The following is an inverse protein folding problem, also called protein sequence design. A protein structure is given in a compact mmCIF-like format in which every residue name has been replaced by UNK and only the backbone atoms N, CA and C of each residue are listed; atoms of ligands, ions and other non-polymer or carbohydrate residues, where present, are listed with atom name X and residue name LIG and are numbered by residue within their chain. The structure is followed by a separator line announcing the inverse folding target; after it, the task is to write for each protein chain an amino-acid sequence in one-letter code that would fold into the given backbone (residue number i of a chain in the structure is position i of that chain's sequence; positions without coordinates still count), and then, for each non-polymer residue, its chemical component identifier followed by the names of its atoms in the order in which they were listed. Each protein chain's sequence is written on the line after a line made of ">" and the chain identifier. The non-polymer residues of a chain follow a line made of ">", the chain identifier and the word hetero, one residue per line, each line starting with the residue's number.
data_IF_394968847431
#
_entry.id   IF_394968847431
#
_cell.length_a   1.000
_cell.length_b   1.000
_cell.length_c   1.000
_cell.angle_alpha   90.00
_cell.angle_beta   90.00
_cell.angle_gamma   90.00
#
_symmetry.space_group_name_H-M   'P 1'
#
loop_
_entity.id
_entity.type
_entity.pdbx_description
1 polymer ?
#
# COMPACT_ATOMS: atom_id res chain seq x y z
N UNK A 1 -1.39 33.15 -2.53
CA UNK A 1 -1.77 31.80 -2.47
C UNK A 1 -0.63 30.94 -1.66
N UNK A 2 -1.10 30.41 -0.31
CA UNK A 2 0.04 29.74 0.45
C UNK A 2 0.18 28.25 0.02
N UNK A 3 0.93 28.01 -0.70
CA UNK A 3 1.80 26.24 -0.72
C UNK A 3 1.19 25.24 0.55
N UNK A 4 0.49 24.18 0.26
CA UNK A 4 0.12 23.14 1.04
C UNK A 4 1.53 22.62 1.54
N UNK A 5 1.81 23.11 2.38
CA UNK A 5 2.99 22.32 3.19
C UNK A 5 2.25 21.25 4.45
N UNK A 6 2.92 20.20 4.01
CA UNK A 6 2.83 19.27 4.98
C UNK A 6 2.14 18.82 6.23
N UNK A 7 1.10 18.69 6.54
CA UNK A 7 0.44 18.85 7.87
C UNK A 7 0.77 17.25 8.71
N UNK A 8 2.27 16.99 9.06
CA UNK A 8 2.19 15.99 10.15
C UNK A 8 1.13 16.48 11.31
N UNK A 9 0.17 15.50 11.06
CA UNK A 9 -0.48 15.18 12.17
C UNK A 9 0.05 14.35 13.35
N UNK A 10 0.88 14.37 14.15
CA UNK A 10 1.39 13.41 15.11
C UNK A 10 0.15 13.46 16.31
N UNK A 11 -1.41 12.45 16.06
CA UNK A 11 -1.75 12.81 17.23
C UNK A 11 -1.76 11.96 18.21
N UNK A 12 -0.92 11.64 19.18
CA UNK A 12 -1.03 11.16 20.85
C UNK A 12 -2.63 10.78 21.21
N UNK A 13 -2.77 9.03 20.64
CA UNK A 13 -4.11 8.91 21.31
C UNK A 13 -3.63 7.34 21.16
N UNK A 14 -3.81 6.74 22.78
CA UNK A 14 -3.32 5.20 23.07
C UNK A 14 -4.75 4.54 22.20
N UNK A 15 -4.94 3.77 20.67
CA UNK A 15 -5.97 2.95 20.15
C UNK A 15 -5.36 2.18 19.07
N UNK A 16 -5.05 0.96 19.49
CA UNK A 16 -4.86 -0.33 18.77
C UNK A 16 -3.94 -0.15 17.57
N UNK A 17 -3.12 -1.30 18.14
CA UNK A 17 -2.24 -1.15 16.93
C UNK A 17 -2.68 -1.53 15.36
N UNK A 18 -3.50 -2.28 15.08
CA UNK A 18 -4.05 -2.19 13.90
C UNK A 18 -4.96 -1.39 13.16
N UNK A 19 -5.04 0.03 13.69
CA UNK A 19 -5.20 1.16 12.86
C UNK A 19 -4.60 1.90 12.51
N UNK A 20 -3.05 1.96 12.85
CA UNK A 20 -2.12 2.40 12.59
C UNK A 20 -1.32 1.38 11.45
N UNK A 21 -1.73 0.34 11.44
CA UNK A 21 -1.24 -0.29 10.56
C UNK A 21 -2.05 0.47 8.92
N UNK A 22 -3.34 0.06 9.49
CA UNK A 22 -4.11 0.78 8.20
C UNK A 22 -4.21 1.80 7.55
N UNK A 23 -3.62 2.91 8.49
CA UNK A 23 -3.47 4.48 8.27
C UNK A 23 -2.30 3.89 7.05
N UNK A 24 -1.27 3.20 7.94
CA UNK A 24 0.55 3.03 6.63
C UNK A 24 0.30 2.45 5.41
N UNK A 25 -1.04 1.18 5.59
CA UNK A 25 -1.16 0.63 4.67
C UNK A 25 -2.36 1.62 3.43
N UNK A 26 -2.43 2.83 3.79
CA UNK A 26 -3.21 3.40 3.07
C UNK A 26 -2.70 4.36 2.28
N UNK A 27 -1.19 5.11 3.11
CA UNK A 27 -0.18 5.82 2.85
C UNK A 27 0.79 5.26 1.88
N UNK A 28 0.99 3.82 2.13
CA UNK A 28 1.59 2.93 1.24
C UNK A 28 1.52 3.29 -0.40
N UNK A 29 2.67 4.06 -1.03
CA UNK A 29 2.73 4.28 -2.55
C UNK A 29 3.09 2.81 -2.94
N UNK A 30 4.14 1.90 -2.62
CA UNK A 30 4.69 0.61 -2.36
C UNK A 30 4.03 -0.32 -2.25
N UNK A 31 3.84 -1.43 -2.80
CA UNK A 31 2.62 -2.67 -2.13
C UNK A 31 3.98 -3.14 -1.05
N UNK A 32 4.92 -3.26 -1.09
CA UNK A 32 6.21 -3.31 -0.38
C UNK A 32 5.87 -2.86 1.25
N UNK A 33 5.42 -1.72 0.89
CA UNK A 33 5.43 -0.51 2.55
C UNK A 33 3.91 -0.95 3.19
N UNK A 34 2.71 -1.88 2.41
CA UNK A 34 1.96 -2.05 2.55
C UNK A 34 2.05 -3.06 3.36
N UNK A 35 3.42 -4.17 3.50
CA UNK A 35 3.56 -5.15 4.19
C UNK A 35 4.57 -4.62 5.05
N UNK A 36 4.93 -3.84 5.22
CA UNK A 36 6.48 -3.33 5.75
C UNK A 36 7.53 -4.01 5.69
N UNK A 37 7.56 -4.58 4.02
CA UNK A 37 8.82 -5.31 3.97
C UNK A 37 9.70 -4.88 2.98
N UNK A 38 10.97 -4.90 2.73
CA UNK A 38 12.06 -4.18 1.32
C UNK A 38 11.76 -4.64 -0.04
N UNK A 39 11.23 -3.74 -0.83
CA UNK A 39 11.68 -4.16 -1.99
C UNK A 39 12.28 -5.37 -2.57
N UNK A 40 13.22 -6.00 -2.14
CA UNK A 40 14.13 -7.11 -2.49
C UNK A 40 13.42 -8.57 -1.75
N UNK A 41 11.60 -8.41 -1.07
CA UNK A 41 11.90 -8.98 -0.45
C UNK A 41 11.04 -10.38 -1.54
N UNK A 42 11.23 -12.08 -1.60
CA UNK A 42 10.80 -13.18 -2.02
C UNK A 42 8.92 -13.61 -2.02
N UNK A 43 8.32 -13.10 -2.81
CA UNK A 43 6.99 -14.04 -2.59
C UNK A 43 6.94 -14.70 -1.67
N UNK A 44 7.71 -15.23 -1.11
CA UNK A 44 7.29 -16.42 -0.11
C UNK A 44 7.06 -15.99 1.20
N UNK A 45 8.13 -14.53 1.24
CA UNK A 45 7.78 -14.58 2.62
C UNK A 45 6.72 -13.08 2.78
N UNK A 46 6.37 -12.95 1.56
CA UNK A 46 5.19 -12.03 1.34
C UNK A 46 4.15 -12.67 1.53
N UNK A 47 3.76 -13.86 0.92
CA UNK A 47 2.62 -14.66 1.69
C UNK A 47 2.85 -15.17 2.84
N UNK A 48 3.88 -15.25 3.62
CA UNK A 48 3.96 -15.92 4.95
C UNK A 48 3.19 -14.16 6.12
N UNK A 49 4.03 -13.23 5.42
CA UNK A 49 3.69 -11.65 6.19
C UNK A 49 1.95 -11.63 6.00
N UNK A 50 1.69 -11.80 4.57
CA UNK A 50 0.35 -11.91 4.37
C UNK A 50 -0.71 -12.46 5.30
N UNK A 51 -0.03 -13.93 5.64
CA UNK A 51 -1.02 -14.19 6.99
C UNK A 51 -1.25 -13.62 8.34
N UNK A 52 0.48 -13.33 8.25
CA UNK A 52 0.06 -12.45 9.27
C UNK A 52 -0.69 -11.63 9.93
N UNK A 53 -0.29 -10.37 8.75
CA UNK A 53 -1.22 -9.32 8.49
C UNK A 53 -2.61 -9.14 8.70
N UNK A 54 -3.16 -10.25 7.59
CA UNK A 54 -4.72 -10.70 7.67
C UNK A 54 -5.26 -11.07 8.85
N UNK A 55 -4.85 -11.69 10.00
CA UNK A 55 -5.04 -11.98 11.18
C UNK A 55 -5.16 -10.75 11.99
N UNK A 56 -4.04 -9.83 12.17
CA UNK A 56 -3.91 -8.72 12.93
C UNK A 56 -4.72 -7.75 12.14
N UNK A 57 -5.14 -7.59 10.71
CA UNK A 57 -6.18 -6.22 10.15
C UNK A 57 -7.92 -7.46 10.00
N UNK A 58 -8.56 -8.43 10.75
CA UNK A 58 -9.60 -8.68 10.54
C UNK A 58 -10.24 -8.09 11.20
N UNK A 59 -11.33 -7.56 10.04
CA UNK A 59 -12.96 -6.90 10.95
C UNK A 59 -13.08 -6.88 12.07
N UNK A 60 -13.66 -8.47 12.00
CA UNK A 60 -13.66 -8.63 13.24
C UNK A 60 -13.01 -8.14 14.87
N UNK A 61 -11.91 -8.11 14.89
CA UNK A 61 -10.88 -7.55 15.83
C UNK A 61 -10.44 -6.15 15.47
N UNK A 62 -10.48 -5.25 14.32
CA UNK A 62 -10.48 -3.97 13.92
C UNK A 62 -11.39 -2.94 13.63
N UNK A 63 -11.91 -2.27 14.51
CA UNK A 63 -12.99 -1.24 14.06
C UNK A 63 -12.35 -0.28 13.56
N UNK A 64 -11.47 -0.28 12.75
CA UNK A 64 -10.56 0.99 12.07
C UNK A 64 -11.80 1.20 10.91
N UNK A 65 -12.40 2.50 10.88
CA UNK A 65 -13.40 3.00 9.76
C UNK A 65 -13.02 2.64 8.17
N UNK A 66 -11.39 2.12 8.47
CA UNK A 66 -10.95 1.78 7.16
C UNK A 66 -10.52 0.31 6.64
N UNK A 67 -10.55 -0.28 7.64
CA UNK A 67 -9.86 -1.89 8.12
C UNK A 67 -10.43 -2.82 6.51
N UNK A 68 -11.66 -2.43 6.14
CA UNK A 68 -11.71 -3.23 4.68
C UNK A 68 -10.97 -2.81 3.59
N UNK A 69 -11.05 -1.00 3.60
CA UNK A 69 -10.39 -0.59 2.16
C UNK A 69 -8.11 -1.13 2.91
N UNK A 70 -7.89 -0.68 3.65
CA UNK A 70 -6.95 -1.23 3.77
C UNK A 70 -6.77 -2.79 3.50
N UNK A 71 -7.91 -3.96 3.89
CA UNK A 71 -7.83 -4.92 3.87
C UNK A 71 -7.48 -5.84 1.56
N UNK A 72 -8.31 -4.90 1.11
CA UNK A 72 -8.56 -5.11 -0.53
C UNK A 72 -7.06 -4.73 -0.84
N UNK A 73 -6.28 -3.61 -0.54
CA UNK A 73 -5.13 -3.60 -0.76
C UNK A 73 -4.13 -3.74 -0.74
N UNK A 74 -4.19 -4.79 0.69
CA UNK A 74 -3.19 -5.92 1.20
C UNK A 74 -3.68 -7.15 0.01
N UNK A 75 -4.43 -7.44 -0.69
CA UNK A 75 -5.12 -8.08 -0.78
C UNK A 75 -4.11 -8.19 -2.96
N UNK A 76 -4.89 -6.88 -3.12
CA UNK A 76 -4.41 -6.47 -4.21
C UNK A 76 -2.82 -6.20 -4.14
N UNK A 77 -2.07 -6.14 -3.33
CA UNK A 77 -0.63 -5.86 -2.84
C UNK A 77 -0.05 -7.26 -3.58
N UNK A 78 -0.90 -8.47 -2.61
CA UNK A 78 -0.16 -9.33 -2.73
C UNK A 78 -0.43 -10.44 -3.89
N UNK A 79 -1.63 -9.94 -4.74
CA UNK A 79 -1.85 -10.98 -6.05
C UNK A 79 -0.70 -10.12 -6.95
N UNK A 80 0.12 -9.11 -7.12
CA UNK A 80 0.76 -8.27 -7.90
C UNK A 80 1.99 -8.66 -7.37
N UNK A 81 2.85 -8.44 -6.42
CA UNK A 81 3.91 -9.35 -5.88
C UNK A 81 3.85 -11.17 -5.80
N UNK A 82 3.10 -11.45 -5.60
CA UNK A 82 3.41 -12.98 -5.38
C UNK A 82 3.54 -13.52 -6.77
N UNK A 83 3.14 -12.83 -8.23
CA UNK A 83 3.43 -13.32 -9.29
C UNK A 83 4.11 -12.63 -10.32
N UNK A 84 5.17 -13.17 -10.29
CA UNK A 84 6.53 -12.43 -11.37
C UNK A 84 6.41 -11.52 -12.39
N UNK A 85 5.23 -11.81 -13.25
CA UNK A 85 4.64 -11.14 -14.23
C UNK A 85 4.03 -9.91 -13.90
N UNK A 86 2.93 -10.02 -13.06
CA UNK A 86 2.47 -8.49 -12.41
C UNK A 86 3.34 -7.76 -12.13
N UNK A 87 4.12 -8.60 -11.17
CA UNK A 87 5.65 -7.98 -10.16
C UNK A 87 6.07 -7.14 -11.51
N UNK A 88 7.23 -8.07 -12.06
CA UNK A 88 7.59 -7.25 -13.50
C UNK A 88 6.76 -6.00 -13.87
N UNK A 89 5.38 -6.53 -14.64
CA UNK A 89 4.88 -5.57 -15.00
C UNK A 89 4.79 -3.68 -13.92
N UNK A 90 4.48 -4.06 -12.61
CA UNK A 90 4.64 -3.25 -11.74
C UNK A 90 5.72 -2.18 -11.36
N UNK A 91 6.79 -2.92 -10.96
CA UNK A 91 8.28 -2.14 -11.55
C UNK A 91 8.69 -1.94 -12.54
N UNK A 92 7.90 -2.19 -13.68
CA UNK A 92 8.11 -1.20 -15.36
C UNK A 92 7.43 -0.25 -15.43
N UNK A 93 6.15 -0.49 -15.06
CA UNK A 93 4.89 0.64 -14.94
C UNK A 93 5.04 1.23 -14.11
N UNK A 94 5.85 1.25 -12.48
CA UNK A 94 6.48 2.42 -11.84
C UNK A 94 7.36 3.28 -12.45
N UNK A 95 7.94 2.87 -13.63
CA UNK A 95 9.08 3.51 -14.47
C UNK A 95 8.45 4.47 -15.28
N UNK A 96 6.96 4.65 -15.53
CA UNK A 96 6.40 5.54 -15.79
C UNK A 96 5.81 6.66 -15.35
N UNK A 97 6.45 7.78 -15.42
CA UNK A 97 5.09 8.88 -14.62
C UNK A 97 3.77 9.04 -15.13
N UNK A 98 3.01 8.69 -14.61
CA UNK A 98 1.63 9.24 -14.83
C UNK A 98 1.57 10.40 -15.58
N UNK A 99 1.08 10.32 -16.96
CA UNK A 99 0.52 11.36 -17.88
C UNK A 99 1.27 12.40 -18.15
N UNK A 100 1.87 12.61 -18.95
CA UNK A 100 2.25 13.76 -19.87
C UNK A 100 2.63 12.74 -21.39
N UNK A 101 1.93 12.21 -22.10
CA UNK A 101 2.35 11.99 -23.62
C UNK A 101 0.61 12.27 -24.62
N UNK A 102 -0.28 13.01 -23.80
CA UNK A 102 -1.37 13.59 -24.64
C UNK A 102 -1.45 15.23 -25.09
N UNK A 103 0.31 15.28 -25.32
CA UNK A 103 0.57 16.31 -26.16
C UNK A 103 0.53 16.21 -27.55
N UNK A 104 -0.99 16.56 -28.01
CA UNK A 104 -1.18 16.68 -29.65
C UNK A 104 -0.05 17.32 -30.34
N UNK A 105 0.49 15.75 -31.21
CA UNK A 105 0.94 16.32 -32.01
C UNK A 105 0.34 15.55 -33.65
N UNK A 106 -0.65 17.12 -34.36
CA UNK A 106 -1.45 16.95 -35.33
C UNK A 106 -0.38 18.09 -36.36
N UNK A 107 -0.57 17.80 -37.49
CA UNK A 107 0.04 18.69 -37.94
C UNK A 107 -0.17 20.39 -38.60
#
# INVERSE_FOLDING_TARGET
>A
APSQAAEAGASSGASSEPEAVVARVLAASTFYEVFGLPNKTPEAVIRKTYRRLAASLHPDKNTAPRAEEAFKRVGEALQTLVDPVKRFHYDKGLLQPQGQLGRSMGP
#
